data_IF_573357564263
#
_entry.id   IF_573357564263
#
_cell.length_a   1.000
_cell.length_b   1.000
_cell.length_c   1.000
_cell.angle_alpha   90.00
_cell.angle_beta   90.00
_cell.angle_gamma   90.00
#
_symmetry.space_group_name_H-M   'P 1'
#
loop_
_entity.id
_entity.type
_entity.pdbx_description
1 polymer ?
#
# COMPACT_ATOMS: atom_id res chain seq x y z
N UNK A 1 41.97 -23.56 12.75
CA UNK A 1 40.75 -23.70 12.72
C UNK A 1 40.07 -22.45 12.06
N UNK A 2 39.74 -23.13 11.05
CA UNK A 2 39.11 -21.44 10.15
C UNK A 2 38.07 -21.38 10.30
N UNK A 3 37.67 -20.27 10.88
CA UNK A 3 36.08 -19.55 11.63
C UNK A 3 35.70 -19.42 9.96
N UNK A 4 34.67 -20.44 9.57
CA UNK A 4 33.85 -20.28 8.87
C UNK A 4 32.80 -19.37 9.28
N UNK A 5 32.85 -17.89 8.77
CA UNK A 5 31.67 -17.08 9.07
C UNK A 5 30.72 -17.51 8.24
N UNK A 6 29.44 -17.53 8.71
CA UNK A 6 28.61 -18.21 8.21
C UNK A 6 27.24 -17.08 7.85
N UNK A 7 27.72 -16.48 7.12
CA UNK A 7 26.81 -15.06 6.23
C UNK A 7 25.08 -15.87 6.15
N UNK A 8 24.81 -15.25 7.82
CA UNK A 8 23.01 -15.89 7.88
C UNK A 8 22.35 -14.65 7.15
N UNK A 9 21.77 -15.12 6.11
CA UNK A 9 20.49 -13.92 5.73
C UNK A 9 19.93 -13.24 6.61
N UNK A 10 19.57 -12.21 6.53
CA UNK A 10 19.04 -11.01 6.96
C UNK A 10 17.63 -11.40 7.59
N UNK A 11 17.08 -11.94 8.32
CA UNK A 11 15.71 -12.51 8.74
C UNK A 11 14.41 -11.80 8.00
N UNK A 12 14.79 -10.55 7.77
CA UNK A 12 13.81 -9.45 6.56
C UNK A 12 14.42 -9.38 5.32
N UNK A 13 14.61 -10.58 4.60
CA UNK A 13 15.31 -10.45 3.30
C UNK A 13 14.15 -11.07 2.28
N UNK A 14 12.43 -10.35 2.53
CA UNK A 14 11.49 -10.67 2.16
C UNK A 14 11.48 -9.39 1.67
N UNK A 15 11.78 -8.81 0.08
CA UNK A 15 11.94 -7.93 -0.54
C UNK A 15 10.44 -7.23 -0.60
N UNK A 16 9.83 -5.98 -0.05
CA UNK A 16 8.84 -5.65 0.26
C UNK A 16 8.13 -5.47 -1.13
N UNK A 17 6.70 -6.34 -1.20
CA UNK A 17 6.34 -6.60 -2.46
C UNK A 17 5.59 -5.59 -2.69
N UNK A 18 5.01 -4.81 -1.83
CA UNK A 18 4.01 -3.56 -2.16
C UNK A 18 4.82 -1.79 -1.68
N UNK A 19 3.96 -1.35 -2.58
CA UNK A 19 4.68 0.46 -2.48
C UNK A 19 4.18 0.47 -0.55
N UNK A 20 4.25 1.57 0.03
CA UNK A 20 3.59 2.19 1.13
C UNK A 20 2.03 2.55 1.03
N UNK A 21 1.26 2.24 2.00
CA UNK A 21 0.20 1.98 2.14
C UNK A 21 -0.62 3.63 1.52
N UNK A 22 0.39 4.90 1.71
CA UNK A 22 0.50 5.76 0.95
C UNK A 22 0.08 5.82 -0.58
N UNK A 23 1.34 5.07 -0.78
CA UNK A 23 1.25 4.63 -2.37
C UNK A 23 -0.07 4.02 -2.77
N UNK A 24 -0.55 3.52 -2.31
CA UNK A 24 -1.93 2.72 -2.76
C UNK A 24 -3.33 3.07 -1.95
N UNK A 25 -2.86 4.18 -1.38
CA UNK A 25 -4.18 5.28 -0.82
C UNK A 25 -4.22 6.23 -2.37
N UNK A 26 -2.73 6.56 -2.97
CA UNK A 26 -2.76 7.60 -4.03
C UNK A 26 -3.13 6.89 -5.44
N UNK A 27 -3.02 5.49 -5.57
CA UNK A 27 -3.74 4.38 -6.35
C UNK A 27 -5.32 4.82 -6.34
N UNK A 28 -5.76 3.98 -5.14
CA UNK A 28 -7.12 4.39 -4.64
C UNK A 28 -7.68 5.61 -5.31
N UNK A 29 -7.06 6.82 -4.68
CA UNK A 29 -7.95 8.43 -5.43
C UNK A 29 -7.90 8.70 -7.01
N UNK A 30 -7.32 7.82 -7.81
CA UNK A 30 -6.57 8.27 -9.20
C UNK A 30 -7.69 7.30 -9.37
N UNK A 31 -8.01 6.22 -9.21
CA UNK A 31 -8.99 5.27 -9.87
C UNK A 31 -10.80 5.51 -9.65
N UNK A 32 -10.67 6.10 -8.04
CA UNK A 32 -12.07 5.93 -7.48
C UNK A 32 -12.37 7.48 -7.91
N UNK A 33 -11.84 8.67 -8.16
CA UNK A 33 -11.85 9.86 -8.37
C UNK A 33 -12.55 10.13 -9.69
N UNK A 34 -14.05 10.74 -9.81
CA UNK A 34 -14.43 10.82 -10.77
C UNK A 34 -14.71 12.57 -11.34
N UNK A 35 -13.36 13.20 -10.99
CA UNK A 35 -13.23 14.56 -10.87
C UNK A 35 -13.89 15.45 -10.22
N UNK A 36 -14.97 15.11 -9.40
CA UNK A 36 -15.84 15.95 -8.69
C UNK A 36 -16.01 15.57 -6.82
N UNK A 37 -14.91 14.72 -6.96
CA UNK A 37 -14.87 14.14 -5.40
C UNK A 37 -15.82 13.13 -5.00
N UNK A 38 -15.86 12.25 -6.16
CA UNK A 38 -17.16 11.35 -5.50
C UNK A 38 -16.17 9.85 -6.23
N UNK A 39 -16.80 8.77 -5.90
CA UNK A 39 -16.39 7.70 -6.08
C UNK A 39 -16.83 7.04 -7.09
N UNK A 40 -16.39 6.57 -8.54
CA UNK A 40 -17.02 5.87 -9.08
C UNK A 40 -17.18 4.34 -8.80
N UNK A 41 -16.36 3.89 -7.99
CA UNK A 41 -16.76 2.38 -7.74
C UNK A 41 -17.76 2.20 -6.31
N UNK A 42 -18.13 3.36 -6.52
CA UNK A 42 -19.44 3.26 -4.56
C UNK A 42 -20.58 4.13 -5.17
N UNK A 43 -20.54 4.13 -6.35
CA UNK A 43 -22.16 4.90 -6.69
C UNK A 43 -21.98 6.44 -6.69
N UNK A 44 -21.05 7.00 -6.45
CA UNK A 44 -20.58 8.41 -6.57
C UNK A 44 -20.74 9.39 -5.40
N UNK A 45 -20.37 8.35 -3.93
CA UNK A 45 -20.39 8.90 -2.78
C UNK A 45 -19.31 8.84 -2.48
N UNK A 46 -18.70 10.31 -1.65
CA UNK A 46 -17.27 10.66 -1.55
C UNK A 46 -16.54 9.83 -1.32
N UNK A 47 -15.29 10.02 -1.63
CA UNK A 47 -14.46 9.59 -1.60
C UNK A 47 -13.90 9.25 -0.24
N UNK A 48 -13.43 7.72 -0.23
CA UNK A 48 -12.57 8.11 1.55
C UNK A 48 -11.47 8.12 2.08
N UNK A 49 -11.65 8.58 3.28
CA UNK A 49 -10.28 8.78 4.24
C UNK A 49 -9.25 8.18 4.25
N UNK A 50 -7.80 8.32 4.05
CA UNK A 50 -6.93 7.44 4.53
C UNK A 50 -7.43 6.51 5.33
N UNK A 51 -7.88 6.64 6.63
CA UNK A 51 -8.33 5.29 7.82
C UNK A 51 -9.14 4.86 7.37
N UNK A 52 -10.32 5.89 6.49
CA UNK A 52 -11.36 5.13 6.05
C UNK A 52 -11.19 4.08 5.32
N UNK A 53 -10.67 4.19 4.47
CA UNK A 53 -9.81 3.09 2.94
C UNK A 53 -8.73 2.11 3.56
N UNK A 54 -8.03 2.26 5.12
CA UNK A 54 -7.17 1.33 6.03
C UNK A 54 -7.65 0.29 6.16
N UNK A 55 -8.73 0.63 6.93
CA UNK A 55 -10.07 0.05 7.34
C UNK A 55 -11.00 -0.96 6.77
N UNK A 56 -10.99 -0.63 5.49
CA UNK A 56 -12.41 -1.31 4.50
C UNK A 56 -11.83 -2.86 3.92
#
# INVERSE_FOLDING_TARGET
>A
MSDNNKLLPNANWQTQQRGSNNDEYQIYLSCADNGNGGDITNGGKPLKTYDEWLAS
#
